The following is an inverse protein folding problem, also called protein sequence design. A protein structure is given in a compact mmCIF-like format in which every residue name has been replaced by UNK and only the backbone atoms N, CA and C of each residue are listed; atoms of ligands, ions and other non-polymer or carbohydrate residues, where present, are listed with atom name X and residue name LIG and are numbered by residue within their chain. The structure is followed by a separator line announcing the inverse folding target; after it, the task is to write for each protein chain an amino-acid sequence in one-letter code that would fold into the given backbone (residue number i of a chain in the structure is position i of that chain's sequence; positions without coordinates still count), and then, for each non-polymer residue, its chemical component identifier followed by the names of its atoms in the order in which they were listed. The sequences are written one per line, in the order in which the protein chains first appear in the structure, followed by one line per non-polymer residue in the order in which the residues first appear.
data_IF_854293418013
#
_entry.id   IF_854293418013
#
_cell.length_a   1.000
_cell.length_b   1.000
_cell.length_c   1.000
_cell.angle_alpha   90.00
_cell.angle_beta   90.00
_cell.angle_gamma   90.00
#
_symmetry.space_group_name_H-M   'P 1'
#
loop_
_entity.id
_entity.type
_entity.pdbx_description
1 polymer ?
#
# COMPACT_ATOMS: atom_id res chain seq x y z
N UNK A 1 42.16 -21.41 -18.41
CA UNK A 1 41.31 -22.27 -19.44
C UNK A 1 39.98 -21.59 -18.94
N UNK A 2 39.70 -20.26 -20.08
CA UNK A 2 38.60 -19.23 -19.72
C UNK A 2 37.60 -20.10 -20.56
N UNK A 3 36.20 -20.19 -19.71
CA UNK A 3 34.80 -20.32 -20.19
C UNK A 3 34.29 -19.12 -20.57
N UNK A 4 34.35 -19.31 -21.92
CA UNK A 4 33.47 -18.20 -22.98
C UNK A 4 32.03 -18.73 -22.92
N UNK A 5 30.72 -17.14 -22.06
CA UNK A 5 29.72 -17.79 -21.94
C UNK A 5 28.89 -17.06 -22.49
N UNK A 6 28.91 -17.59 -23.64
CA UNK A 6 27.20 -17.00 -24.54
C UNK A 6 26.65 -16.71 -24.46
N UNK A 7 25.67 -16.00 -23.26
CA UNK A 7 24.31 -16.00 -23.25
C UNK A 7 23.78 -15.47 -24.47
N UNK A 8 22.12 -15.89 -25.87
CA UNK A 8 21.81 -15.44 -26.18
C UNK A 8 21.19 -13.89 -26.18
N UNK A 9 21.73 -12.77 -26.71
CA UNK A 9 21.13 -11.64 -26.23
C UNK A 9 19.82 -11.60 -26.61
N UNK A 10 18.73 -11.90 -26.85
CA UNK A 10 17.32 -11.98 -27.00
C UNK A 10 16.85 -12.39 -25.52
N UNK A 11 17.64 -13.30 -24.70
CA UNK A 11 17.64 -13.71 -23.46
C UNK A 11 17.66 -12.77 -22.09
N UNK A 12 18.70 -12.06 -22.48
CA UNK A 12 18.76 -10.75 -21.76
C UNK A 12 17.60 -9.70 -22.24
N UNK A 13 17.48 -9.44 -22.77
CA UNK A 13 16.31 -8.97 -23.64
C UNK A 13 15.33 -8.71 -23.05
N UNK A 14 14.70 -10.02 -22.65
CA UNK A 14 13.15 -10.66 -22.70
C UNK A 14 13.52 -10.26 -21.47
N UNK A 15 14.12 -10.48 -20.63
CA UNK A 15 14.06 -10.02 -18.84
C UNK A 15 14.12 -8.88 -18.27
N UNK A 16 15.01 -7.84 -19.59
CA UNK A 16 15.24 -6.44 -18.75
C UNK A 16 13.31 -5.86 -19.00
N UNK A 17 12.95 -6.56 -20.16
CA UNK A 17 11.40 -5.91 -20.29
C UNK A 17 10.78 -6.75 -19.07
N UNK A 18 10.55 -7.74 -18.90
CA UNK A 18 9.64 -8.04 -17.60
C UNK A 18 10.30 -7.57 -16.59
N UNK A 19 11.45 -7.29 -16.12
CA UNK A 19 11.92 -6.41 -14.76
C UNK A 19 11.13 -4.96 -15.07
N UNK A 20 10.83 -3.76 -16.39
CA UNK A 20 10.53 -2.95 -15.77
C UNK A 20 9.49 -2.69 -16.66
N UNK A 21 8.63 -3.71 -16.51
CA UNK A 21 7.00 -3.88 -16.29
C UNK A 21 6.49 -3.77 -15.08
N UNK A 22 7.33 -4.75 -14.52
CA UNK A 22 6.77 -5.13 -12.93
C UNK A 22 6.99 -3.63 -11.45
N UNK A 23 8.31 -2.91 -12.41
CA UNK A 23 8.39 -1.41 -11.52
C UNK A 23 7.48 -0.58 -11.99
N UNK A 24 6.96 -0.52 -12.55
CA UNK A 24 5.76 0.84 -13.41
C UNK A 24 4.38 0.52 -12.50
N UNK A 25 4.29 -0.80 -12.46
CA UNK A 25 2.83 -1.38 -11.65
C UNK A 25 3.04 -1.31 -10.23
N UNK A 26 3.90 -1.31 -9.15
CA UNK A 26 4.58 -1.11 -7.73
C UNK A 26 4.28 0.75 -8.18
N UNK A 27 5.32 1.29 -8.55
CA UNK A 27 4.91 2.74 -8.47
C UNK A 27 3.90 3.07 -8.34
N UNK A 28 2.56 3.03 -9.51
CA UNK A 28 1.49 3.52 -9.88
C UNK A 28 0.39 2.75 -8.27
N UNK A 29 0.69 2.06 -7.69
CA UNK A 29 0.25 1.52 -6.28
C UNK A 29 0.63 2.48 -5.56
N UNK A 30 1.82 2.87 -5.13
CA UNK A 30 2.18 3.20 -3.76
C UNK A 30 1.60 5.00 -4.11
N UNK A 31 2.27 5.33 -5.29
CA UNK A 31 1.04 6.84 -5.35
C UNK A 31 -0.23 6.54 -4.90
N UNK A 32 -0.91 5.75 -5.51
CA UNK A 32 -2.35 5.79 -4.66
C UNK A 32 -2.47 5.61 -3.80
N UNK A 33 -2.01 4.70 -2.83
CA UNK A 33 -2.05 4.44 -1.45
C UNK A 33 -1.54 6.02 -0.27
N UNK A 34 -0.95 6.59 -0.94
CA UNK A 34 -0.11 7.62 -0.46
C UNK A 34 -0.97 9.03 -0.78
N UNK A 35 -1.32 9.10 -1.66
CA UNK A 35 -3.14 9.70 -2.11
C UNK A 35 -4.04 9.39 -0.88
N UNK A 36 -4.47 8.61 -0.61
CA UNK A 36 -5.66 8.01 0.06
C UNK A 36 -4.96 8.52 1.04
N UNK A 37 -4.04 7.87 2.01
CA UNK A 37 -3.52 8.34 3.07
C UNK A 37 -3.35 9.93 3.64
N UNK A 38 -2.68 11.23 2.27
CA UNK A 38 -3.22 12.40 2.90
C UNK A 38 -4.18 12.91 2.90
N UNK A 39 -5.58 11.85 1.73
CA UNK A 39 -7.12 12.38 2.05
C UNK A 39 -7.36 12.25 3.87
N UNK A 40 -7.32 11.19 3.93
CA UNK A 40 -7.66 10.62 5.32
C UNK A 40 -6.77 11.68 6.64
N UNK A 41 -6.20 11.37 6.44
CA UNK A 41 -5.49 12.97 7.27
C UNK A 41 -5.96 14.07 7.42
N UNK A 42 -6.51 14.67 6.04
CA UNK A 42 -7.20 15.25 6.34
C UNK A 42 -8.79 15.51 6.88
N UNK A 43 -8.98 14.75 6.42
CA UNK A 43 -10.55 14.44 6.20
C UNK A 43 -11.16 14.02 7.63
N UNK A 44 -10.29 13.09 8.08
CA UNK A 44 -11.10 12.15 9.14
C UNK A 44 -9.94 11.85 10.38
N UNK A 45 -9.16 12.39 10.63
CA UNK A 45 -8.12 12.20 11.41
C UNK A 45 -7.23 13.61 12.10
N UNK A 46 -8.55 14.61 11.77
CA UNK A 46 -7.98 16.00 12.45
C UNK A 46 -7.70 15.69 13.40
N UNK A 47 -7.97 15.26 14.62
CA UNK A 47 -7.77 14.95 15.97
C UNK A 47 -6.75 14.10 16.34
N UNK A 48 -5.56 14.54 16.77
CA UNK A 48 -4.87 14.08 16.60
C UNK A 48 -3.23 14.68 17.85
N UNK A 49 -2.79 14.05 18.62
CA UNK A 49 -1.43 14.32 19.23
C UNK A 49 -0.41 14.51 18.14
N UNK A 50 -0.58 14.09 17.26
CA UNK A 50 0.40 14.16 16.04
C UNK A 50 0.05 15.25 14.64
N UNK A 51 1.50 15.84 15.13
CA UNK A 51 1.89 17.00 13.72
C UNK A 51 1.15 16.13 12.41
N UNK A 52 1.24 16.91 11.60
CA UNK A 52 0.46 16.44 10.03
C UNK A 52 1.75 15.46 9.30
N UNK A 53 3.06 15.78 9.44
CA UNK A 53 4.32 14.87 8.77
C UNK A 53 4.31 13.76 9.72
N UNK A 54 4.07 13.78 11.40
CA UNK A 54 4.03 12.47 11.66
C UNK A 54 2.97 11.30 11.07
N UNK A 55 1.46 11.97 11.49
CA UNK A 55 0.47 11.34 10.90
C UNK A 55 0.77 10.74 9.86
N UNK A 56 1.46 11.77 8.49
CA UNK A 56 1.42 10.75 7.17
C UNK A 56 2.76 9.49 7.06
N UNK A 57 3.48 9.87 8.59
CA UNK A 57 4.78 8.68 8.66
C UNK A 57 3.80 7.42 8.94
N UNK A 58 3.30 7.68 10.46
CA UNK A 58 2.28 6.93 10.78
C UNK A 58 1.38 5.85 9.84
N UNK A 59 0.80 6.89 8.76
CA UNK A 59 0.05 6.19 7.71
C UNK A 59 0.84 5.38 6.68
N UNK A 60 1.87 5.64 6.54
CA UNK A 60 2.99 4.98 5.49
C UNK A 60 3.17 3.59 6.51
N UNK A 61 3.22 3.24 7.38
CA UNK A 61 3.84 2.17 8.65
C UNK A 61 2.63 1.22 8.55
N UNK A 62 1.16 2.25 8.26
CA UNK A 62 0.41 1.01 8.14
C UNK A 62 -0.04 0.63 7.09
N UNK A 63 0.52 1.44 5.46
CA UNK A 63 0.24 1.04 4.48
C UNK A 63 1.64 -0.34 4.07
N UNK A 64 2.53 -0.07 4.46
CA UNK A 64 3.47 -1.34 4.31
C UNK A 64 2.83 -2.28 5.65
N UNK A 65 2.70 -2.37 6.65
CA UNK A 65 2.22 -3.10 7.15
C UNK A 65 0.98 -4.11 6.66
N UNK A 66 -0.07 -3.36 5.87
CA UNK A 66 -1.24 -3.66 5.41
C UNK A 66 -1.08 -4.78 3.95
N UNK A 67 0.15 -4.70 3.82
CA UNK A 67 0.48 -5.34 2.03
C UNK A 67 0.28 -6.72 2.19
N UNK A 68 0.56 -7.87 3.46
CA UNK A 68 -0.05 -8.94 2.95
C UNK A 68 -1.46 -8.83 3.08
N UNK A 69 -2.33 -8.37 3.60
CA UNK A 69 -3.67 -8.23 3.49
C UNK A 69 -4.09 -7.82 2.07
N UNK A 70 -3.42 -7.17 1.27
CA UNK A 70 -4.61 -6.84 0.05
C UNK A 70 -4.77 -7.59 -1.07
N UNK A 71 -5.85 -7.01 -1.27
CA UNK A 71 -7.22 -8.15 -2.17
C UNK A 71 -7.78 -8.93 -1.41
N UNK A 72 -7.40 -9.36 -0.15
CA UNK A 72 -8.12 -10.09 0.65
C UNK A 72 -9.78 -9.64 1.22
N UNK A 73 -10.25 -10.32 1.66
CA UNK A 73 -11.97 -9.79 1.86
C UNK A 73 -11.91 -10.17 3.59
N UNK A 74 -12.15 -9.55 4.62
CA UNK A 74 -11.78 -9.41 5.79
C UNK A 74 -13.29 -9.07 6.18
N UNK A 75 -13.52 -10.37 7.02
CA UNK A 75 -15.07 -9.73 7.44
C UNK A 75 -14.57 -10.34 9.12
N UNK A 76 -15.47 -9.12 9.59
CA UNK A 76 -15.02 -9.34 11.48
C UNK A 76 -16.61 -8.66 12.42
N UNK A 77 -16.62 -9.54 13.14
CA UNK A 77 -17.99 -9.19 13.64
C UNK A 77 -17.88 -8.41 15.30
N UNK A 78 -18.30 -7.43 15.08
CA UNK A 78 -18.18 -6.32 16.46
C UNK A 78 -20.10 -5.76 17.33
N UNK A 79 -19.39 -5.92 18.52
CA UNK A 79 -20.44 -5.72 18.89
C UNK A 79 -21.13 -3.85 18.78
N UNK A 80 -22.06 -3.75 19.18
CA UNK A 80 -23.04 -2.53 18.89
C UNK A 80 -23.19 -1.32 19.82
N UNK A 81 -21.55 -1.01 19.39
CA UNK A 81 -20.98 0.29 20.56
C UNK A 81 -20.57 1.12 19.24
N UNK A 82 -20.74 2.55 20.15
CA UNK A 82 -20.61 3.22 19.20
C UNK A 82 -19.11 3.28 18.59
N UNK A 83 -17.79 2.95 19.24
CA UNK A 83 -16.28 2.76 18.79
C UNK A 83 -16.82 1.70 17.73
N UNK A 84 -17.72 1.08 17.80
CA UNK A 84 -17.02 -0.49 16.57
C UNK A 84 -18.16 0.10 15.46
N UNK A 85 -19.19 1.00 15.82
CA UNK A 85 -19.75 2.07 14.58
C UNK A 85 -18.82 2.70 13.71
N UNK A 86 -17.92 3.04 14.70
CA UNK A 86 -17.01 4.61 13.97
C UNK A 86 -16.59 3.23 13.19
N UNK A 87 -15.42 2.06 13.42
CA UNK A 87 -14.80 1.26 12.86
C UNK A 87 -15.37 0.77 11.36
N UNK A 88 -16.67 0.00 11.61
CA UNK A 88 -17.38 -0.17 10.36
C UNK A 88 -17.88 0.50 9.42
N UNK A 89 -17.60 1.80 9.53
CA UNK A 89 -18.66 2.54 8.86
C UNK A 89 -17.34 3.87 8.11
N UNK A 90 -16.15 4.01 9.13
CA UNK A 90 -14.92 4.65 8.64
C UNK A 90 -13.99 4.16 8.64
N UNK A 91 -13.44 3.57 9.60
CA UNK A 91 -11.88 2.97 9.43
C UNK A 91 -12.09 1.30 8.24
N UNK A 92 -12.84 0.79 7.86
CA UNK A 92 -13.04 -0.28 7.50
C UNK A 92 -13.11 0.15 5.94
N UNK A 93 -13.19 1.46 5.75
CA UNK A 93 -13.28 2.25 4.55
C UNK A 93 -11.56 2.62 3.78
N UNK A 94 -11.39 3.17 5.38
CA UNK A 94 -9.91 3.65 5.23
C UNK A 94 -8.69 2.55 4.88
N UNK A 95 -9.43 1.37 5.32
CA UNK A 95 -8.48 0.39 5.25
C UNK A 95 -8.73 -0.58 4.15
N UNK A 96 -9.23 -0.41 2.77
CA UNK A 96 -9.61 -0.88 1.49
C UNK A 96 -9.69 0.06 0.54
N UNK A 97 -9.01 1.39 0.82
CA UNK A 97 -8.91 2.28 -0.29
C UNK A 97 -6.96 2.12 -0.35
#
# INVERSE_FOLDING_TARGET
MFKNNNYPKTLLLSAAIGAAGMGISAQALADQYSEAAEKWVDEAFQRSTLTREEQLAEMEWFIQAAEPFRGMEINVVSETIATHEYASNVLAKAFSE
#
